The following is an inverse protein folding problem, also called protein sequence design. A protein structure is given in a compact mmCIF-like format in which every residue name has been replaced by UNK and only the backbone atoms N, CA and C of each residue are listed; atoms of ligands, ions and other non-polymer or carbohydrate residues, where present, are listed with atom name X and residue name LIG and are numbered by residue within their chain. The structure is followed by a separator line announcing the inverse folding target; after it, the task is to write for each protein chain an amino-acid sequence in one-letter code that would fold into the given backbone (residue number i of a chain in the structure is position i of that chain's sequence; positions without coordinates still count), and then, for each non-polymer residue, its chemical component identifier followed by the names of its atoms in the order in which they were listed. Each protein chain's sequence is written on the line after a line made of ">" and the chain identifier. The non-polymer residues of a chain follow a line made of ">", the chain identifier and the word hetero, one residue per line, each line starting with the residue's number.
data_IF_813220807151
#
_entry.id   IF_813220807151
#
_cell.length_a   1.000
_cell.length_b   1.000
_cell.length_c   1.000
_cell.angle_alpha   90.00
_cell.angle_beta   90.00
_cell.angle_gamma   90.00
#
_symmetry.space_group_name_H-M   'P 1'
#
loop_
_entity.id
_entity.type
_entity.pdbx_description
1 polymer ?
#
# COMPACT_ATOMS: atom_id res chain seq x y z
N UNK A 1 13.97 0.31 13.84
CA UNK A 1 13.04 -0.28 12.41
C UNK A 1 11.72 -0.22 12.61
N UNK A 2 10.91 0.21 11.45
CA UNK A 2 9.41 -0.01 11.28
C UNK A 2 9.16 -1.13 10.05
N UNK A 3 8.43 -2.26 10.57
CA UNK A 3 7.99 -3.11 9.74
C UNK A 3 6.37 -3.24 9.12
N UNK A 4 6.75 -3.01 7.93
CA UNK A 4 5.25 -2.65 7.25
C UNK A 4 4.84 -3.37 6.13
N UNK A 5 3.91 -3.51 5.61
CA UNK A 5 3.68 -3.95 4.63
C UNK A 5 1.98 -3.19 3.63
N UNK A 6 2.17 -3.42 3.00
CA UNK A 6 1.05 -2.61 1.85
C UNK A 6 0.49 -3.51 0.50
N UNK A 7 -0.43 -3.19 -0.17
CA UNK A 7 -0.67 -4.64 -1.22
C UNK A 7 -1.54 -3.61 -1.93
N UNK A 8 -1.63 -3.91 -3.45
CA UNK A 8 -1.72 -3.77 -4.97
C UNK A 8 -3.04 -4.20 -5.05
N UNK A 9 -4.21 -3.76 -4.97
CA UNK A 9 -5.26 -4.55 -4.62
C UNK A 9 -5.85 -4.17 -6.01
N UNK A 10 -6.53 -5.07 -6.96
CA UNK A 10 -6.67 -4.91 -7.92
C UNK A 10 -8.30 -5.02 -7.99
N UNK A 11 -9.40 -4.28 -9.38
CA UNK A 11 -10.53 -5.30 -9.45
C UNK A 11 -10.33 -5.71 -10.71
N UNK A 12 -11.72 -6.24 -11.70
CA UNK A 12 -11.63 -7.12 -12.44
C UNK A 12 -11.36 -6.61 -13.84
N UNK A 13 -11.39 -5.15 -13.84
CA UNK A 13 -10.47 -4.30 -14.95
C UNK A 13 -9.25 -4.03 -14.89
N UNK A 14 -7.98 -4.73 -13.70
CA UNK A 14 -7.24 -4.16 -13.68
C UNK A 14 -6.74 -2.58 -12.84
N UNK A 15 -7.87 -1.93 -12.52
CA UNK A 15 -7.85 -1.25 -12.34
C UNK A 15 -7.18 -1.10 -10.14
N UNK A 16 -6.59 0.05 -9.70
CA UNK A 16 -5.52 0.10 -8.76
C UNK A 16 -6.39 0.91 -7.51
N UNK A 17 -6.60 0.00 -6.50
CA UNK A 17 -7.39 0.65 -5.28
C UNK A 17 -6.55 1.69 -4.60
N UNK A 18 -6.66 2.93 -4.62
CA UNK A 18 -5.73 3.88 -3.71
C UNK A 18 -6.60 4.69 -2.60
N UNK A 19 -5.85 4.83 -1.55
CA UNK A 19 -6.46 6.26 -0.31
C UNK A 19 -6.12 7.53 -1.24
N UNK A 20 -6.89 8.39 -0.57
CA UNK A 20 -6.36 9.48 -0.28
C UNK A 20 -6.04 9.80 1.17
N UNK A 21 -5.05 10.16 1.72
CA UNK A 21 -4.43 10.31 2.95
C UNK A 21 -4.81 11.94 3.48
N UNK A 22 -6.04 11.74 4.62
CA UNK A 22 -6.32 12.95 5.19
C UNK A 22 -5.39 14.10 5.81
N UNK A 23 -4.12 13.11 6.33
CA UNK A 23 -2.90 13.49 6.80
C UNK A 23 -2.37 14.44 6.34
N UNK A 24 -1.46 14.45 4.45
CA UNK A 24 -1.02 15.05 3.86
C UNK A 24 -1.70 15.11 2.29
N UNK A 25 -3.09 14.46 2.20
CA UNK A 25 -3.81 14.58 1.03
C UNK A 25 -3.19 14.10 -0.07
N UNK A 26 -2.00 13.08 -0.06
CA UNK A 26 -1.44 12.03 -0.91
C UNK A 26 -2.28 10.88 -1.33
N UNK A 27 -1.96 10.18 -2.00
CA UNK A 27 -2.34 9.33 -2.80
C UNK A 27 -1.91 7.95 -2.03
N UNK A 28 -2.34 7.06 -1.32
CA UNK A 28 -1.01 5.79 -1.62
C UNK A 28 -1.93 4.41 -1.63
N UNK A 29 -1.39 3.89 -1.26
CA UNK A 29 -1.43 2.23 -1.41
C UNK A 29 -2.03 2.04 -0.17
N UNK A 30 -3.37 1.11 0.53
CA UNK A 30 -3.27 0.41 1.52
C UNK A 30 -2.20 -0.39 2.35
N UNK A 31 -2.19 -0.39 3.69
CA UNK A 31 -0.98 -0.81 4.30
C UNK A 31 -0.55 -0.02 5.37
N UNK A 32 0.19 -0.75 6.39
CA UNK A 32 0.71 -0.27 7.31
C UNK A 32 1.41 -1.10 8.26
N UNK A 33 2.06 -0.59 9.51
CA UNK A 33 2.74 -1.02 10.50
C UNK A 33 2.47 -2.59 10.67
N UNK A 34 3.11 -3.28 10.89
CA UNK A 34 3.01 -5.01 11.58
C UNK A 34 2.85 -4.61 12.76
N UNK A 35 2.07 -5.57 13.21
CA UNK A 35 1.86 -5.80 14.89
C UNK A 35 2.26 -7.38 15.35
N UNK A 36 2.55 -7.47 16.79
CA UNK A 36 2.72 -8.40 17.06
C UNK A 36 1.96 -9.62 17.26
N UNK A 37 1.00 -10.01 16.43
CA UNK A 37 0.31 -10.75 16.52
C UNK A 37 0.20 -11.30 14.52
N UNK A 38 0.90 -10.43 13.97
CA UNK A 38 0.52 -10.38 12.55
C UNK A 38 1.91 -11.75 11.81
N UNK A 39 1.44 -11.83 10.62
CA UNK A 39 2.17 -12.29 9.79
C UNK A 39 2.59 -10.78 8.77
N UNK A 40 3.16 -11.41 7.97
CA UNK A 40 3.61 -9.50 6.93
C UNK A 40 2.25 -9.82 5.70
N UNK A 41 1.78 -11.33 5.19
CA UNK A 41 0.60 -11.17 5.03
C UNK A 41 -0.91 -10.85 5.17
N UNK A 42 -1.12 -11.20 6.62
CA UNK A 42 -1.97 -10.76 7.67
C UNK A 42 -1.54 -9.27 7.52
N UNK A 43 -0.95 -8.48 8.12
CA UNK A 43 -0.62 -6.98 8.06
C UNK A 43 -1.25 -6.88 7.22
N UNK A 44 -0.69 -7.21 5.62
CA UNK A 44 -1.80 -6.20 4.33
C UNK A 44 -3.50 -6.55 4.08
N UNK A 45 -4.01 -7.76 4.75
CA UNK A 45 -4.87 -8.11 4.78
C UNK A 45 -5.50 -7.68 5.99
N UNK A 46 -5.33 -7.05 7.10
CA UNK A 46 -6.01 -6.27 7.97
C UNK A 46 -5.89 -5.00 7.88
N UNK A 47 -5.26 -4.22 7.04
CA UNK A 47 -4.54 -2.99 6.97
C UNK A 47 -5.76 -2.67 5.81
N UNK A 48 -5.67 -3.42 4.59
CA UNK A 48 -6.69 -3.42 3.86
C UNK A 48 -7.97 -3.42 4.13
N UNK A 49 -8.53 -3.76 5.02
CA UNK A 49 -9.66 -4.00 5.98
C UNK A 49 -10.15 -3.03 6.67
N UNK A 50 -8.94 -2.74 7.54
CA UNK A 50 -9.13 -1.54 8.39
C UNK A 50 -9.24 0.04 7.41
N UNK A 51 -8.71 0.15 6.28
CA UNK A 51 -8.56 1.43 5.45
C UNK A 51 -9.51 1.34 4.61
N UNK A 52 -10.06 0.12 3.86
CA UNK A 52 -10.75 0.36 2.55
C UNK A 52 -12.24 -0.68 2.97
N UNK A 53 -12.32 -1.38 3.84
CA UNK A 53 -13.31 -2.10 4.03
C UNK A 53 -13.76 -3.27 3.38
N UNK A 54 -12.65 -3.28 2.17
CA UNK A 54 -12.77 -5.13 1.76
C UNK A 54 -11.97 -5.94 2.18
N UNK A 55 -12.58 -6.83 2.20
CA UNK A 55 -11.67 -8.64 2.04
C UNK A 55 -11.01 -9.30 1.23
N UNK A 56 -9.76 -9.14 1.43
CA UNK A 56 -8.80 -9.50 0.18
C UNK A 56 -7.59 -10.70 0.54
N UNK A 57 -7.17 -11.40 -0.59
CA UNK A 57 -6.29 -12.27 0.09
C UNK A 57 -4.73 -11.91 -1.07
N UNK A 58 -3.96 -12.35 0.14
CA UNK A 58 -2.99 -12.04 -0.51
C UNK A 58 -2.12 -12.95 -2.25
N UNK A 59 -2.00 -12.63 -3.10
CA UNK A 59 -1.96 -13.15 -4.27
C UNK A 59 -0.31 -13.40 -4.79
N UNK A 60 0.78 -12.58 -4.42
CA UNK A 60 2.22 -12.29 -4.86
C UNK A 60 2.35 -10.99 -4.25
N UNK A 61 4.63 -10.93 -4.77
CA UNK A 61 5.15 -10.22 -3.85
C UNK A 61 5.42 -9.07 -4.99
N UNK A 62 5.01 -8.03 -4.82
CA UNK A 62 6.18 -6.92 -5.86
C UNK A 62 7.13 -6.89 -5.55
N UNK A 63 7.43 -6.39 -4.32
CA UNK A 63 8.93 -6.37 -3.52
C UNK A 63 9.24 -5.83 -2.19
N UNK A 64 10.53 -5.67 -1.89
CA UNK A 64 10.31 -5.22 -0.21
C UNK A 64 11.09 -3.68 -0.81
N UNK A 65 11.20 -3.28 -0.06
CA UNK A 65 11.66 -1.71 0.10
C UNK A 65 12.25 -1.58 1.42
N UNK A 66 13.86 -1.42 1.65
CA UNK A 66 14.51 -1.28 2.81
C UNK A 66 15.48 -0.46 2.74
N UNK A 67 15.36 0.62 1.54
CA UNK A 67 16.48 1.54 1.07
C UNK A 67 16.72 2.46 2.34
N UNK A 68 18.02 2.78 3.19
CA UNK A 68 18.49 3.28 4.18
C UNK A 68 17.64 4.72 4.28
N UNK A 69 17.90 5.42 2.58
CA UNK A 69 17.44 6.90 2.70
C UNK A 69 15.71 6.92 2.19
N UNK A 70 14.93 5.86 2.69
CA UNK A 70 13.67 6.34 2.89
C UNK A 70 13.31 5.88 4.65
N UNK A 71 13.02 7.41 5.04
CA UNK A 71 13.15 7.38 6.70
C UNK A 71 11.61 8.08 6.84
N UNK A 72 10.52 7.62 8.06
CA UNK A 72 9.94 8.76 8.10
C UNK A 72 9.84 9.64 9.48
N UNK A 73 9.27 10.63 9.15
CA UNK A 73 9.65 11.51 10.00
C UNK A 73 7.76 11.18 11.06
N UNK A 74 8.04 11.13 12.33
CA UNK A 74 6.71 11.58 13.07
C UNK A 74 6.43 12.84 13.65
N UNK A 75 5.52 12.67 14.32
CA UNK A 75 4.98 14.36 14.55
C UNK A 75 5.94 14.60 15.53
N UNK A 76 6.50 13.68 16.42
CA UNK A 76 7.04 14.05 18.21
C UNK A 76 8.38 14.08 17.87
N UNK A 77 9.14 14.63 16.23
CA UNK A 77 10.24 14.83 15.51
C UNK A 77 11.19 13.36 15.87
N UNK A 78 10.69 12.02 15.86
CA UNK A 78 11.53 11.19 15.35
C UNK A 78 11.41 10.62 14.35
N UNK A 79 12.73 9.89 13.51
CA UNK A 79 12.97 9.57 12.33
C UNK A 79 12.88 8.06 12.39
N UNK A 80 12.25 7.39 11.53
CA UNK A 80 12.23 5.97 11.91
C UNK A 80 12.52 5.42 10.26
N UNK A 81 13.32 4.32 9.97
CA UNK A 81 13.75 3.64 8.97
C UNK A 81 12.49 2.43 8.94
N UNK A 82 11.90 2.87 7.64
CA UNK A 82 11.15 1.59 7.11
C UNK A 82 11.41 0.35 6.70
N UNK A 83 10.56 -0.45 6.70
CA UNK A 83 10.98 -1.88 5.79
C UNK A 83 9.90 -2.07 5.55
N UNK A 84 9.29 -2.08 4.01
CA UNK A 84 8.15 -2.34 3.53
C UNK A 84 8.15 -3.33 2.82
N UNK A 85 7.37 -4.28 3.03
CA UNK A 85 6.98 -5.21 1.58
C UNK A 85 5.28 -4.82 1.39
N UNK A 86 5.38 -5.11 -0.21
CA UNK A 86 4.29 -4.85 -1.03
C UNK A 86 4.22 -6.12 -1.81
N UNK A 87 2.98 -6.15 -1.75
CA UNK A 87 2.16 -7.36 -2.07
C UNK A 87 1.02 -7.37 -2.87
N UNK A 88 0.80 -8.40 -3.74
CA UNK A 88 -0.78 -8.40 -4.74
C UNK A 88 -1.70 -8.54 -4.34
N UNK A 89 -2.79 -8.40 -4.59
CA UNK A 89 -3.84 -8.95 -3.33
C UNK A 89 -5.09 -8.73 -4.41
N UNK A 90 -6.83 -9.79 -4.50
CA UNK A 90 -7.02 -9.82 -4.61
C UNK A 90 -8.90 -9.56 -4.17
N UNK A 91 -9.76 -9.12 -4.30
CA UNK A 91 -10.83 -8.83 -3.67
C UNK A 91 -11.55 -10.01 -3.52
N UNK A 92 -12.43 -10.62 -2.26
CA UNK A 92 -12.78 -11.77 -1.89
C UNK A 92 -14.27 -11.42 -1.04
N UNK A 93 -14.00 -10.27 -0.52
CA UNK A 93 -15.38 -9.93 -0.23
C UNK A 93 -15.16 -8.47 0.67
N UNK A 94 -16.45 -8.39 1.05
CA UNK A 94 -16.46 -6.88 1.94
C UNK A 94 -16.95 -5.86 1.17
N UNK A 95 -17.06 -4.70 1.88
CA UNK A 95 -17.67 -3.10 1.08
C UNK A 95 -17.16 -2.18 1.09
N UNK A 96 -16.42 -1.45 0.25
CA UNK A 96 -15.54 -0.17 0.13
C UNK A 96 -16.16 0.65 1.04
N UNK A 97 -15.32 1.28 1.84
CA UNK A 97 -15.65 1.91 3.00
C UNK A 97 -14.96 3.02 3.12
N UNK A 98 -14.66 4.60 3.43
CA UNK A 98 -13.74 5.40 3.81
C UNK A 98 -13.59 4.88 5.31
N UNK A 99 -12.19 4.91 5.82
CA UNK A 99 -11.97 4.94 6.99
C UNK A 99 -12.15 6.69 7.40
N UNK A 100 -11.29 6.70 9.06
CA UNK A 100 -11.36 8.34 9.34
C UNK A 100 -9.64 8.32 9.04
N UNK A 101 -8.86 7.96 8.06
CA UNK A 101 -7.58 8.20 7.82
C UNK A 101 -7.53 8.62 6.81
N UNK A 102 -8.39 8.51 5.76
CA UNK A 102 -8.68 8.35 4.47
C UNK A 102 -9.71 9.63 4.26
N UNK A 103 -10.12 10.24 3.10
CA UNK A 103 -11.17 11.25 2.28
C UNK A 103 -11.66 10.84 1.34
N UNK A 104 -10.74 10.10 0.78
CA UNK A 104 -11.02 8.98 -0.64
C UNK A 104 -10.65 7.58 -0.43
N UNK A 105 -11.45 7.42 -1.61
CA UNK A 105 -11.04 5.68 -1.81
C UNK A 105 -11.44 5.71 -3.40
N UNK A 106 -10.55 5.34 -4.45
CA UNK A 106 -10.74 5.19 -5.81
C UNK A 106 -9.69 4.00 -6.22
N UNK A 107 -10.70 3.39 -7.66
CA UNK A 107 -9.73 2.62 -8.11
C UNK A 107 -9.76 3.43 -9.19
N UNK A 108 -8.54 3.12 -9.79
CA UNK A 108 -7.58 4.07 -10.61
C UNK A 108 -7.07 3.43 -11.84
N UNK A 109 -6.97 3.91 -13.05
CA UNK A 109 -6.32 3.04 -14.31
C UNK A 109 -4.87 3.37 -14.11
N UNK A 110 -4.06 2.92 -14.88
CA UNK A 110 -2.65 3.25 -14.98
C UNK A 110 -2.43 4.83 -15.54
N UNK A 111 -3.17 4.98 -16.44
CA UNK A 111 -3.02 5.89 -16.69
C UNK A 111 -3.47 7.24 -15.98
N UNK A 112 -4.31 6.94 -14.94
CA UNK A 112 -4.66 8.25 -14.10
C UNK A 112 -3.76 8.28 -12.82
N UNK A 113 -2.95 7.40 -12.69
CA UNK A 113 -2.28 7.11 -11.55
C UNK A 113 -0.68 8.17 -12.35
N UNK A 114 -0.13 8.76 -12.97
CA UNK A 114 0.39 9.57 -13.49
C UNK A 114 -0.10 10.48 -13.10
N UNK A 115 -1.39 11.13 -12.86
CA UNK A 115 -1.70 12.56 -12.67
C UNK A 115 -2.04 12.60 -11.36
N UNK A 116 -2.07 11.66 -10.30
CA UNK A 116 -2.29 11.64 -8.63
C UNK A 116 -1.19 12.11 -7.92
N UNK A 117 -1.16 13.21 -6.91
CA UNK A 117 -0.44 13.81 -6.24
C UNK A 117 0.08 12.11 -5.16
N UNK A 118 1.86 11.38 -4.93
CA UNK A 118 1.49 10.39 -3.92
C UNK A 118 3.42 10.75 -4.45
N UNK A 119 3.58 10.10 -2.80
CA UNK A 119 4.50 10.11 -2.21
C UNK A 119 5.74 9.38 -3.32
N UNK A 120 6.98 9.54 -2.99
CA UNK A 120 7.37 8.78 -4.15
C UNK A 120 7.97 7.43 -3.84
N UNK A 121 8.02 7.05 -3.37
CA UNK A 121 7.96 5.54 -2.57
C UNK A 121 6.83 4.73 -2.87
N UNK A 122 5.70 5.20 -2.81
CA UNK A 122 4.31 4.67 -3.43
C UNK A 122 4.59 4.34 -5.20
N UNK A 123 4.97 5.91 -5.49
CA UNK A 123 4.90 5.66 -7.25
C UNK A 123 5.74 4.51 -7.47
N UNK A 124 7.34 4.38 -6.82
CA UNK A 124 8.06 3.27 -6.75
C UNK A 124 7.63 1.84 -7.28
N UNK A 125 6.60 1.75 -6.11
CA UNK A 125 6.02 0.24 -5.81
C UNK A 125 4.99 0.13 -6.95
N UNK A 126 4.30 1.03 -7.25
CA UNK A 126 3.51 0.93 -8.56
C UNK A 126 3.68 0.82 -9.72
N UNK A 127 5.42 1.35 -9.66
CA UNK A 127 5.76 1.18 -11.28
C UNK A 127 6.68 -0.24 -11.64
N UNK A 128 7.24 -0.98 -10.27
CA UNK A 128 7.58 -2.45 -9.82
C UNK A 128 5.83 -3.18 -10.31
N UNK A 129 5.17 -2.57 -10.28
CA UNK A 129 3.85 -3.66 -10.20
C UNK A 129 3.59 -3.32 -11.35
N UNK A 130 3.85 -2.18 -12.35
CA UNK A 130 3.33 -2.25 -13.50
C UNK A 130 4.04 -2.68 -14.43
N UNK A 131 5.54 -2.87 -14.22
CA UNK A 131 6.37 -3.49 -15.01
C UNK A 131 6.12 -5.22 -15.08
N UNK A 132 5.21 -5.65 -14.54
CA UNK A 132 4.83 -7.14 -14.81
C UNK A 132 6.00 -8.23 -14.78
N UNK A 133 6.67 -7.81 -13.89
CA UNK A 133 8.23 -8.46 -13.17
C UNK A 133 8.05 -10.02 -13.06
N UNK A 134 9.25 -10.61 -13.88
CA UNK A 134 8.89 -12.12 -13.23
C UNK A 134 9.13 -12.55 -11.87
N UNK A 135 10.45 -11.84 -11.74
CA UNK A 135 10.86 -11.65 -9.53
C UNK A 135 10.61 -10.49 -9.21
N UNK A 136 10.09 -10.81 -8.05
CA UNK A 136 9.88 -9.55 -7.02
C UNK A 136 10.66 -8.36 -7.33
N UNK A 137 10.90 -7.57 -7.32
CA UNK A 137 11.88 -6.36 -6.51
C UNK A 137 12.57 -6.35 -4.95
N UNK A 138 14.00 -6.26 -5.23
CA UNK A 138 14.67 -6.90 -3.97
C UNK A 138 15.31 -5.31 -3.76
N UNK A 139 14.71 -4.51 -2.64
CA UNK A 139 15.78 -3.60 -2.38
C UNK A 139 15.65 -3.42 -0.73
#
# INVERSE_FOLDING_TARGET
>A
MVVAASAVVTDESGRILLQRRRDNDLWALPGGGMEMADSLPGTAVREVKEETGLDVEVTGLVGTYTDPRHVIAYTDGEVRRQFNVCFTARIVGGQLAVSHESTELRFVSSEELAELPMHHTQRLRLRHFLEHRDRPYLG
#
